data_IF_452005898947
#
_entry.id   IF_452005898947
#
_cell.length_a   1.000
_cell.length_b   1.000
_cell.length_c   1.000
_cell.angle_alpha   90.00
_cell.angle_beta   90.00
_cell.angle_gamma   90.00
#
_symmetry.space_group_name_H-M   'P 1'
#
loop_
_entity.id
_entity.type
_entity.pdbx_description
1 polymer ?
#
# COMPACT_ATOMS: atom_id res chain seq x y z
N UNK A 1 -21.21 -0.73 22.16
CA UNK A 1 -20.04 -1.22 21.68
C UNK A 1 -19.68 -1.13 19.75
N UNK A 2 -19.21 -0.48 19.61
CA UNK A 2 -18.84 -0.22 18.04
C UNK A 2 -18.86 -1.09 16.60
N UNK A 3 -19.42 -2.04 16.47
CA UNK A 3 -19.13 -3.20 15.47
C UNK A 3 -18.17 -2.23 14.33
N UNK A 4 -17.11 -2.87 14.06
CA UNK A 4 -16.31 -2.54 12.84
C UNK A 4 -16.77 -3.33 11.46
N UNK A 5 -16.43 -2.46 10.64
CA UNK A 5 -16.56 -3.01 9.10
C UNK A 5 -15.40 -3.67 8.56
N UNK A 6 -15.80 -5.16 7.90
CA UNK A 6 -14.95 -5.70 7.40
C UNK A 6 -14.63 -5.09 5.79
N UNK A 7 -12.90 -4.95 5.85
CA UNK A 7 -12.53 -4.17 4.61
C UNK A 7 -11.66 -5.33 4.35
N UNK A 8 -11.82 -6.09 3.08
CA UNK A 8 -10.90 -6.65 2.01
C UNK A 8 -9.98 -5.74 1.67
N UNK A 9 -8.51 -5.71 1.77
CA UNK A 9 -8.09 -4.80 1.12
C UNK A 9 -6.50 -5.19 0.18
N UNK A 10 -6.16 -5.13 -0.81
CA UNK A 10 -4.94 -5.09 -1.40
C UNK A 10 -3.71 -4.41 -1.69
N UNK A 11 -2.16 -4.70 -1.04
CA UNK A 11 -1.47 -3.64 -0.65
C UNK A 11 -0.46 -4.15 -1.74
N UNK A 12 0.28 -3.33 -2.07
CA UNK A 12 1.46 -3.55 -2.84
C UNK A 12 2.89 -3.54 -2.23
N UNK A 13 4.04 -4.32 -2.41
CA UNK A 13 5.36 -3.91 -1.95
C UNK A 13 5.75 -3.89 -3.50
N UNK A 14 6.23 -2.44 -3.87
CA UNK A 14 6.59 -2.03 -5.19
C UNK A 14 7.91 -1.48 -4.91
N UNK A 15 8.63 -2.64 -5.91
CA UNK A 15 10.45 -2.02 -5.26
C UNK A 15 10.71 -1.34 -7.22
N UNK A 16 11.63 -0.76 -7.04
CA UNK A 16 12.27 -0.15 -8.03
C UNK A 16 13.51 -1.22 -8.50
N UNK A 17 14.60 -0.80 -9.46
CA UNK A 17 15.67 -1.03 -9.82
C UNK A 17 16.96 -1.76 -8.62
N UNK A 18 16.30 -0.56 -7.78
CA UNK A 18 17.17 -0.52 -6.82
C UNK A 18 16.59 -1.32 -5.60
N UNK A 19 15.98 -1.96 -5.54
CA UNK A 19 15.13 -2.35 -4.59
C UNK A 19 14.88 -1.74 -3.37
N UNK A 20 14.60 -0.63 -3.64
CA UNK A 20 13.82 0.79 -2.69
C UNK A 20 11.99 0.25 -2.91
N UNK A 21 11.35 0.70 -1.91
CA UNK A 21 10.19 0.31 -1.75
C UNK A 21 9.39 1.70 -2.01
N UNK A 22 7.96 1.73 -2.74
CA UNK A 22 7.49 3.06 -3.12
C UNK A 22 6.39 3.16 -2.13
N UNK A 23 6.22 4.22 -1.46
CA UNK A 23 5.56 4.62 -0.28
C UNK A 23 4.67 5.96 -0.48
N UNK A 24 3.72 6.07 -0.29
CA UNK A 24 2.73 7.16 -0.67
C UNK A 24 2.84 8.03 0.82
N UNK A 25 2.83 9.40 0.87
CA UNK A 25 2.92 10.23 2.30
C UNK A 25 1.43 10.62 2.40
N UNK A 26 0.63 10.65 3.18
CA UNK A 26 -0.57 10.85 3.43
C UNK A 26 -0.29 12.22 5.24
N UNK A 27 -1.32 12.97 4.61
CA UNK A 27 -1.33 13.99 5.83
C UNK A 27 -2.96 14.60 5.97
N UNK A 28 -3.82 13.98 6.29
CA UNK A 28 -4.93 13.99 6.55
C UNK A 28 -4.98 15.17 7.98
N UNK A 29 -6.27 16.05 8.15
CA UNK A 29 -6.73 16.76 9.22
C UNK A 29 -6.88 16.21 10.47
N UNK A 30 -7.40 14.92 10.62
CA UNK A 30 -7.54 14.19 12.08
C UNK A 30 -6.46 13.29 12.60
N UNK A 31 -5.62 13.21 12.01
CA UNK A 31 -4.54 12.61 12.71
C UNK A 31 -3.14 12.80 11.88
N UNK A 32 -1.70 12.04 12.81
CA UNK A 32 -0.46 12.49 12.33
C UNK A 32 -0.52 12.35 10.63
N UNK A 33 0.53 12.67 10.19
CA UNK A 33 1.17 12.26 8.92
C UNK A 33 1.82 10.92 8.73
N UNK A 34 1.85 10.23 7.80
CA UNK A 34 1.88 8.74 7.71
C UNK A 34 1.69 8.16 6.33
N UNK A 35 2.80 7.39 6.40
CA UNK A 35 3.25 6.55 5.13
C UNK A 35 2.53 5.06 4.98
N UNK A 36 2.40 4.86 3.79
CA UNK A 36 1.93 3.41 3.79
C UNK A 36 1.98 2.97 2.02
N UNK A 37 1.71 1.73 1.73
CA UNK A 37 2.12 0.94 0.56
C UNK A 37 1.19 1.62 -0.11
N UNK A 38 1.27 1.20 -2.13
CA UNK A 38 -0.19 1.52 -2.82
C UNK A 38 -0.82 0.46 -2.43
N UNK A 39 -2.33 0.46 -2.50
CA UNK A 39 -3.14 -0.20 -2.54
C UNK A 39 -4.72 0.27 -1.78
N UNK A 40 -5.63 -0.27 -1.97
CA UNK A 40 -6.46 -0.05 -1.64
C UNK A 40 -7.66 -1.26 -1.01
N UNK A 41 -9.22 -1.19 -0.97
CA UNK A 41 -10.05 -1.67 -0.64
C UNK A 41 -10.26 -2.51 -2.11
N UNK A 42 -11.07 -3.71 -2.00
CA UNK A 42 -11.19 -4.54 -2.54
C UNK A 42 -12.51 -4.28 -3.34
N UNK A 43 -13.09 -4.06 -4.36
CA UNK A 43 -14.79 -4.07 -4.58
C UNK A 43 -15.57 -5.21 -4.56
N UNK A 44 -16.73 -5.19 -4.32
CA UNK A 44 -18.09 -5.91 -4.43
C UNK A 44 -17.44 -7.24 -5.65
N UNK A 45 -17.53 -8.09 -5.49
CA UNK A 45 -17.47 -9.60 -6.64
C UNK A 45 -15.72 -8.71 -7.00
N UNK A 46 -15.12 -8.30 -7.22
CA UNK A 46 -13.68 -8.20 -6.95
C UNK A 46 -12.84 -9.37 -6.54
N UNK A 47 -11.76 -10.21 -6.69
CA UNK A 47 -10.93 -10.68 -6.71
C UNK A 47 -9.86 -10.22 -5.59
N UNK A 48 -8.98 -10.60 -4.83
CA UNK A 48 -7.46 -9.57 -4.72
C UNK A 48 -6.51 -9.31 -5.80
N UNK A 49 -6.55 -10.32 -6.26
CA UNK A 49 -5.49 -10.13 -7.78
C UNK A 49 -5.82 -9.15 -8.59
N UNK A 50 -7.26 -8.80 -8.58
CA UNK A 50 -8.18 -7.50 -9.53
C UNK A 50 -7.93 -6.59 -8.97
N UNK A 51 -7.54 -6.25 -7.83
CA UNK A 51 -8.21 -5.21 -6.92
C UNK A 51 -6.37 -4.67 -6.84
N UNK A 52 -6.14 -5.43 -6.35
CA UNK A 52 -4.27 -5.16 -6.60
C UNK A 52 -3.71 -4.39 -7.82
N UNK A 53 -4.32 -5.17 -8.84
CA UNK A 53 -4.15 -4.60 -10.30
C UNK A 53 -4.47 -3.33 -10.44
N UNK A 54 -5.87 -3.23 -10.12
CA UNK A 54 -6.73 -1.64 -10.17
C UNK A 54 -6.01 -1.17 -9.81
N UNK A 55 -5.58 -0.88 -8.76
CA UNK A 55 -5.04 -0.33 -7.46
C UNK A 55 -3.54 0.39 -7.67
N UNK A 56 -3.06 -0.16 -8.22
CA UNK A 56 -1.75 -0.23 -8.81
C UNK A 56 -1.92 1.03 -10.10
N UNK A 57 -2.58 0.64 -10.90
CA UNK A 57 -2.78 1.34 -11.61
C UNK A 57 -3.59 2.69 -11.67
N UNK A 58 -4.24 3.09 -10.78
CA UNK A 58 -4.84 4.07 -10.12
C UNK A 58 -3.85 5.16 -9.84
N UNK A 59 -2.79 4.55 -8.75
CA UNK A 59 -1.78 4.98 -7.65
C UNK A 59 -0.73 5.22 -8.42
N UNK A 60 -0.49 4.37 -9.45
CA UNK A 60 0.56 4.64 -9.94
C UNK A 60 1.14 4.56 -11.71
N UNK A 61 -0.21 4.37 -12.11
CA UNK A 61 0.14 4.27 -13.63
C UNK A 61 0.22 2.97 -14.11
N UNK A 62 0.96 1.93 -13.43
CA UNK A 62 1.10 1.13 -13.75
C UNK A 62 0.38 0.16 -13.89
N UNK A 63 0.33 -0.65 -14.96
CA UNK A 63 -0.35 -1.63 -15.57
C UNK A 63 0.25 -3.41 -15.53
N UNK A 64 0.48 -4.13 -14.63
CA UNK A 64 0.97 -5.33 -14.36
C UNK A 64 0.01 -5.66 -13.27
N UNK A 65 0.16 -7.08 -13.61
CA UNK A 65 0.02 -8.69 -13.07
C UNK A 65 0.99 -8.48 -11.55
N UNK A 66 0.32 -8.16 -10.49
CA UNK A 66 0.53 -8.57 -9.43
C UNK A 66 0.91 -9.89 -8.84
N UNK A 67 0.84 -10.77 -9.58
CA UNK A 67 1.26 -11.74 -8.99
C UNK A 67 0.39 -12.83 -8.04
N UNK A 68 1.05 -14.01 -7.34
CA UNK A 68 0.12 -13.92 -6.04
C UNK A 68 -0.16 -13.73 -4.89
N UNK A 69 -0.27 -13.57 -3.43
CA UNK A 69 -0.18 -12.95 -2.35
C UNK A 69 0.97 -13.56 -1.70
N UNK A 70 1.62 -12.74 -1.29
CA UNK A 70 2.76 -12.92 -0.72
C UNK A 70 2.41 -13.08 1.18
N UNK A 71 1.61 -12.52 1.39
CA UNK A 71 1.89 -12.20 3.26
C UNK A 71 0.24 -11.14 3.26
N UNK A 72 -0.37 -11.64 4.51
CA UNK A 72 -1.46 -11.42 5.24
C UNK A 72 -1.56 -10.58 6.45
N UNK A 73 -2.32 -9.68 6.71
CA UNK A 73 -2.61 -8.97 7.82
C UNK A 73 -3.46 -8.87 7.91
N UNK A 74 -3.86 -8.60 9.79
CA UNK A 74 -5.35 -8.64 9.64
C UNK A 74 -5.15 -7.11 10.62
N UNK A 75 -5.93 -6.02 10.52
CA UNK A 75 -5.62 -4.57 11.23
C UNK A 75 -6.77 -4.27 11.49
N UNK A 76 -6.95 -3.34 12.66
CA UNK A 76 -7.91 -2.60 12.79
C UNK A 76 -7.73 -1.21 13.00
N UNK A 77 -8.52 0.16 11.96
CA UNK A 77 -8.01 1.61 11.95
C UNK A 77 -9.11 2.10 11.70
N UNK A 78 -9.24 3.46 11.41
CA UNK A 78 -10.37 4.62 10.95
C UNK A 78 -9.65 4.63 9.60
N UNK A 79 -10.43 4.87 8.82
CA UNK A 79 -10.15 5.29 7.71
C UNK A 79 -10.22 6.75 7.14
N UNK A 80 -9.89 6.85 5.97
CA UNK A 80 -9.77 8.61 5.38
C UNK A 80 -11.05 9.59 6.03
N UNK A 81 -12.45 8.39 5.30
CA UNK A 81 -13.55 8.61 5.29
C UNK A 81 -14.15 8.59 7.06
N UNK A 82 -13.13 8.27 7.69
CA UNK A 82 -14.03 8.26 9.43
C UNK A 82 -15.02 6.72 9.57
N UNK A 83 -14.55 5.99 9.06
CA UNK A 83 -15.44 4.60 9.24
C UNK A 83 -14.27 3.70 9.86
N UNK A 84 -14.86 3.39 10.87
CA UNK A 84 -14.07 2.31 11.76
C UNK A 84 -13.55 0.77 11.41
N UNK A 85 -12.54 -0.12 10.93
CA UNK A 85 -13.21 -0.90 9.94
C UNK A 85 -12.05 -2.05 10.52
N UNK A 86 -12.20 -3.43 9.90
CA UNK A 86 -10.70 -4.28 10.41
C UNK A 86 -10.65 -4.95 9.09
N UNK A 87 -9.78 -4.56 8.78
CA UNK A 87 -9.23 -4.96 7.47
C UNK A 87 -8.69 -6.12 7.61
N UNK A 88 -8.64 -6.93 6.40
CA UNK A 88 -7.90 -7.96 6.01
C UNK A 88 -6.99 -7.43 4.65
N UNK A 89 -5.74 -7.59 4.72
CA UNK A 89 -4.71 -7.12 4.02
C UNK A 89 -4.14 -7.99 3.48
N UNK A 90 -4.48 -8.10 2.02
CA UNK A 90 -2.82 -9.19 1.31
C UNK A 90 -2.03 -8.54 0.55
N UNK A 91 -1.17 -8.89 0.48
CA UNK A 91 -0.09 -8.37 -0.26
C UNK A 91 0.85 -9.05 -1.55
N UNK A 92 1.39 -8.06 -2.29
CA UNK A 92 1.29 -8.76 -3.81
C UNK A 92 2.95 -8.03 -3.96
N UNK A 93 3.86 -8.50 -4.25
CA UNK A 93 5.40 -8.38 -4.18
C UNK A 93 5.70 -7.46 -5.79
N UNK A 94 5.42 -6.41 -6.32
CA UNK A 94 5.64 -6.23 -7.67
C UNK A 94 7.11 -5.34 -8.13
N UNK A 95 7.65 -5.55 -8.86
CA UNK A 95 8.97 -4.64 -9.59
C UNK A 95 8.70 -3.80 -10.56
N UNK A 96 8.70 -2.56 -10.17
CA UNK A 96 8.54 -1.19 -11.63
C UNK A 96 9.65 -1.14 -11.89
N UNK A 97 11.42 -2.24 -11.44
CA UNK A 97 11.99 -1.46 -12.46
C UNK A 97 12.49 0.10 -12.70
N UNK A 98 12.68 0.42 -13.72
CA UNK A 98 12.69 2.21 -14.05
C UNK A 98 11.44 2.69 -14.66
N UNK A 99 10.02 1.79 -14.34
CA UNK A 99 9.17 2.30 -14.67
C UNK A 99 8.80 3.83 -14.22
N UNK A 100 8.13 4.77 -14.71
CA UNK A 100 8.17 6.22 -14.17
C UNK A 100 6.41 5.43 -13.70
N UNK A 101 6.57 7.04 -12.71
CA UNK A 101 5.47 7.02 -11.69
C UNK A 101 4.36 8.33 -12.02
N UNK A 102 3.27 7.77 -12.22
CA UNK A 102 1.92 8.93 -12.52
C UNK A 102 0.56 8.56 -11.60
N UNK A 103 0.49 10.01 -11.50
CA UNK A 103 -0.42 10.10 -9.96
C UNK A 103 -2.05 10.35 -10.48
N UNK A 104 -2.10 10.41 -11.82
CA UNK A 104 -3.40 10.76 -12.60
C UNK A 104 -4.46 10.13 -12.23
N UNK A 105 -4.20 9.11 -11.90
CA UNK A 105 -5.38 7.99 -11.54
C UNK A 105 -6.25 8.56 -9.97
N UNK A 106 -5.67 9.09 -8.95
CA UNK A 106 -5.93 9.45 -7.69
C UNK A 106 -7.55 10.09 -7.88
N UNK A 107 -8.15 9.27 -6.56
CA UNK A 107 -9.29 9.94 -6.25
C UNK A 107 -9.44 11.44 -5.68
N UNK A 108 -10.69 11.83 -5.69
CA UNK A 108 -10.21 13.37 -4.97
C UNK A 108 -9.73 13.32 -3.48
N UNK A 109 -10.33 12.16 -2.81
CA UNK A 109 -9.81 12.52 -1.54
C UNK A 109 -8.19 12.17 -1.52
N UNK A 110 -8.15 11.17 -2.48
CA UNK A 110 -6.46 11.07 -2.28
C UNK A 110 -5.42 12.22 -2.88
N UNK A 111 -5.98 12.68 -3.47
CA UNK A 111 -5.39 14.27 -4.23
C UNK A 111 -5.33 15.18 -3.06
N UNK A 112 -6.44 15.33 -2.08
CA UNK A 112 -6.57 16.06 -0.79
C UNK A 112 -5.00 15.62 -0.15
N UNK A 113 -5.36 14.35 0.64
CA UNK A 113 -4.81 13.93 1.70
C UNK A 113 -3.12 13.18 1.14
N UNK A 114 -3.23 12.73 0.42
CA UNK A 114 -1.62 12.81 -0.71
C UNK A 114 -1.03 13.63 -0.91
N UNK A 115 0.02 13.38 -0.14
CA UNK A 115 1.14 14.72 -0.62
C UNK A 115 1.89 14.58 -1.02
N UNK A 116 2.82 13.23 -1.35
CA UNK A 116 3.90 13.10 -1.56
C UNK A 116 4.37 11.70 -1.94
N UNK A 117 4.99 11.24 -2.39
CA UNK A 117 5.44 10.05 -2.41
C UNK A 117 6.91 9.74 -3.16
N UNK A 118 7.75 8.62 -3.14
CA UNK A 118 8.93 8.74 -2.56
C UNK A 118 9.69 7.12 -2.52
N UNK A 119 10.08 6.56 -2.85
CA UNK A 119 11.57 5.74 -3.08
C UNK A 119 12.01 5.63 -1.58
N UNK A 120 11.90 4.39 -0.70
CA UNK A 120 12.61 4.02 0.25
C UNK A 120 13.80 2.99 0.49
N UNK A 121 15.03 3.32 0.79
CA UNK A 121 15.69 2.37 1.00
C UNK A 121 15.09 1.14 2.45
N UNK A 122 15.63 0.00 2.51
CA UNK A 122 15.25 -0.55 3.67
C UNK A 122 16.08 -0.02 5.06
N UNK A 123 17.06 0.48 4.98
CA UNK A 123 17.69 2.11 6.39
C UNK A 123 17.03 2.81 6.71
N UNK A 124 16.47 3.46 5.27
CA UNK A 124 15.65 4.81 5.33
C UNK A 124 14.62 4.45 6.25
N UNK A 125 13.91 3.45 5.92
CA UNK A 125 12.81 3.08 6.85
C UNK A 125 12.84 2.82 8.40
N UNK A 126 13.57 2.15 8.67
CA UNK A 126 14.55 1.95 9.57
C UNK A 126 14.27 2.92 10.73
N UNK A 127 14.85 3.83 10.17
CA UNK A 127 14.79 5.32 11.15
C UNK A 127 13.55 6.67 10.66
N UNK A 128 12.93 6.54 9.86
CA UNK A 128 12.06 7.31 9.30
C UNK A 128 11.45 7.66 11.08
N UNK A 129 10.75 9.26 10.57
CA UNK A 129 10.63 10.00 11.74
C UNK A 129 9.26 10.10 12.09
N UNK A 130 8.27 9.67 10.43
CA UNK A 130 7.22 9.77 10.80
C UNK A 130 6.48 8.23 11.06
N UNK A 131 5.43 8.00 10.59
CA UNK A 131 5.06 6.41 10.62
C UNK A 131 4.68 5.64 9.63
N UNK A 132 5.32 4.59 9.54
CA UNK A 132 5.02 3.68 7.98
C UNK A 132 4.26 2.57 8.30
N UNK A 133 3.42 2.27 7.48
CA UNK A 133 2.53 1.07 7.30
C UNK A 133 2.56 0.32 6.44
N UNK A 134 2.54 -1.24 6.20
CA UNK A 134 2.40 -1.87 7.50
C UNK A 134 3.98 -1.80 8.66
N UNK A 135 4.09 -1.85 9.97
CA UNK A 135 5.10 -1.52 10.59
C UNK A 135 6.42 -2.90 10.32
N UNK A 136 5.77 -3.59 10.01
CA UNK A 136 6.76 -5.04 9.55
C UNK A 136 7.25 -4.94 7.85
N UNK A 137 7.07 -3.81 7.47
CA UNK A 137 7.27 -3.82 6.03
C UNK A 137 8.44 -4.05 5.52
N UNK A 138 10.17 -3.98 5.67
CA UNK A 138 11.32 -4.70 5.78
C UNK A 138 10.86 -6.10 5.76
N UNK A 139 10.45 -6.43 7.17
CA UNK A 139 10.21 -8.07 7.32
C UNK A 139 9.67 -9.29 5.98
N UNK A 140 8.33 -8.53 5.74
CA UNK A 140 7.83 -8.73 5.13
C UNK A 140 8.31 -8.76 3.21
N UNK A 141 9.10 -7.50 3.00
CA UNK A 141 9.87 -7.69 1.96
C UNK A 141 10.89 -8.65 1.81
N UNK A 142 11.41 -9.17 2.79
CA UNK A 142 12.82 -9.89 2.77
C UNK A 142 12.18 -11.31 2.82
N UNK A 143 11.06 -11.65 3.36
CA UNK A 143 10.49 -13.26 3.28
C UNK A 143 9.69 -13.60 2.08
N UNK A 144 9.21 -12.32 1.16
CA UNK A 144 8.63 -12.31 0.34
C UNK A 144 9.96 -12.66 -0.60
N UNK A 145 11.08 -11.69 -0.98
CA UNK A 145 11.89 -11.64 -1.74
C UNK A 145 12.65 -13.35 -1.19
N UNK A 146 12.93 -14.13 -0.28
CA UNK A 146 13.59 -15.46 0.15
C UNK A 146 12.55 -16.63 -0.68
N UNK A 147 11.21 -15.96 -0.37
CA UNK A 147 10.52 -17.14 -1.34
C UNK A 147 10.56 -16.96 -2.70
N UNK A 148 10.92 -15.88 -3.28
CA UNK A 148 11.09 -15.71 -4.59
C UNK A 148 12.13 -16.42 -5.35
N UNK A 149 12.88 -16.89 -4.85
CA UNK A 149 14.10 -17.94 -5.09
C UNK A 149 14.12 -18.93 -5.72
#
# INVERSE_FOLDING_TARGET
MTDRIPRPAARILLTDSSGRLLLFRFDPDDRAPFWCTPGGAVDPGESYEAAARRELFEETGLDLDCGAVIARRQVEFLTLEGVEVTADERYFLVHAGDAAIATHGHTELERRVMREWRWFARDEIATWPEAIFPEEIVAMLDAALEDAR
#
